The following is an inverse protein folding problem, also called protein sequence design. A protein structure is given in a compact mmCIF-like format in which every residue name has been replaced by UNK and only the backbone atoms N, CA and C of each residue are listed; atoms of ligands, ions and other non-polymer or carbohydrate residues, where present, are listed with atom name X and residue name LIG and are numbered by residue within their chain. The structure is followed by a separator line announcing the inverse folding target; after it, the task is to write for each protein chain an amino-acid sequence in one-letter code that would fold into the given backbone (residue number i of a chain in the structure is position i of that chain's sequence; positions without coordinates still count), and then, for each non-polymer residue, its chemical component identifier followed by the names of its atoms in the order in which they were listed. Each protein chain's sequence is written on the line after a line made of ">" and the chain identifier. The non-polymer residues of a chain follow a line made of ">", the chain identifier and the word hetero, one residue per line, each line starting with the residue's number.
data_IF_222259644052
#
_entry.id   IF_222259644052
#
_cell.length_a   1.000
_cell.length_b   1.000
_cell.length_c   1.000
_cell.angle_alpha   90.00
_cell.angle_beta   90.00
_cell.angle_gamma   90.00
#
_symmetry.space_group_name_H-M   'P 1'
#
loop_
_entity.id
_entity.type
_entity.pdbx_description
1 polymer ?
#
# COMPACT_ATOMS: atom_id res chain seq x y z
N UNK A 1 19.46 6.59 -41.23
CA UNK A 1 19.61 6.62 -40.89
C UNK A 1 19.64 7.15 -40.26
N UNK A 2 19.33 6.97 -39.73
CA UNK A 2 18.92 6.90 -39.33
C UNK A 2 18.59 6.54 -38.74
N UNK A 3 18.21 5.84 -37.82
CA UNK A 3 18.10 6.00 -37.68
C UNK A 3 17.79 5.66 -36.42
N UNK A 4 18.11 5.66 -36.16
CA UNK A 4 17.99 5.35 -35.69
C UNK A 4 17.98 5.38 -34.52
N UNK A 5 17.95 5.12 -34.76
CA UNK A 5 17.62 5.69 -33.47
C UNK A 5 16.65 5.58 -32.81
N UNK A 6 16.60 5.34 -32.72
CA UNK A 6 15.97 4.93 -32.34
C UNK A 6 15.53 4.10 -31.78
N UNK A 7 15.87 4.60 -31.98
CA UNK A 7 15.38 2.99 -30.96
C UNK A 7 15.51 2.70 -29.66
N UNK A 8 16.47 3.55 -29.70
CA UNK A 8 16.41 3.77 -29.19
C UNK A 8 15.65 4.20 -27.99
N UNK A 9 15.37 4.68 -28.22
CA UNK A 9 14.88 5.09 -27.39
C UNK A 9 14.15 4.45 -26.84
N UNK A 10 13.94 4.27 -27.20
CA UNK A 10 13.04 3.57 -26.89
C UNK A 10 13.40 2.58 -25.75
N UNK A 11 13.84 1.96 -25.85
CA UNK A 11 14.11 1.56 -25.15
C UNK A 11 14.21 2.28 -23.86
N UNK A 12 14.30 3.03 -23.92
CA UNK A 12 14.13 3.94 -22.81
C UNK A 12 13.26 4.04 -22.51
N UNK A 13 12.26 4.11 -22.68
CA UNK A 13 11.23 4.48 -22.60
C UNK A 13 10.53 3.67 -21.17
N UNK A 14 11.14 2.23 -21.74
CA UNK A 14 10.34 1.42 -20.73
C UNK A 14 10.83 1.66 -19.15
N UNK A 15 12.08 2.36 -19.34
CA UNK A 15 12.56 1.83 -18.15
C UNK A 15 11.58 3.17 -16.91
N UNK A 16 11.07 3.69 -18.13
CA UNK A 16 10.24 4.37 -17.24
C UNK A 16 9.24 3.99 -16.77
N UNK A 17 8.87 2.94 -16.57
CA UNK A 17 7.54 2.92 -15.63
C UNK A 17 8.05 1.88 -14.63
N UNK A 18 9.04 1.56 -14.66
CA UNK A 18 9.40 1.06 -13.52
C UNK A 18 9.27 1.90 -12.33
N UNK A 19 9.23 3.14 -12.73
CA UNK A 19 9.46 3.92 -11.87
C UNK A 19 8.28 4.17 -10.94
N UNK A 20 7.01 3.46 -11.33
CA UNK A 20 5.87 3.52 -10.62
C UNK A 20 6.05 2.47 -9.25
N UNK A 21 7.16 2.67 -8.80
CA UNK A 21 7.53 1.74 -8.02
C UNK A 21 6.67 2.57 -6.35
N UNK A 22 6.51 1.81 -5.50
CA UNK A 22 6.01 2.23 -4.23
C UNK A 22 6.87 2.92 -3.58
N UNK A 23 6.86 3.81 -2.86
CA UNK A 23 7.57 4.77 -1.76
C UNK A 23 8.50 3.85 -0.62
N UNK A 24 8.09 2.70 -1.02
CA UNK A 24 8.62 1.42 -0.04
C UNK A 24 8.44 0.24 -0.85
N UNK A 25 9.35 -0.58 0.48
CA UNK A 25 9.44 -2.44 -0.77
C UNK A 25 7.65 -2.55 -0.23
N UNK A 26 7.48 -3.45 -0.73
CA UNK A 26 6.15 -3.99 -1.00
C UNK A 26 6.12 -5.65 -0.67
N UNK A 27 7.37 -6.02 -0.64
CA UNK A 27 7.48 -7.52 -0.58
C UNK A 27 6.33 -8.30 -1.24
N UNK A 28 5.69 -9.41 -0.91
CA UNK A 28 4.70 -9.66 -1.97
C UNK A 28 3.37 -9.34 -1.79
N UNK A 29 3.43 -8.10 -1.49
CA UNK A 29 1.89 -7.22 -1.42
C UNK A 29 1.91 -6.52 -2.85
N UNK A 30 1.01 -6.19 -2.86
CA UNK A 30 0.80 -5.12 -4.37
C UNK A 30 0.41 -3.97 -3.81
N UNK A 31 -0.20 -2.60 -4.26
CA UNK A 31 -0.59 -1.70 -3.90
C UNK A 31 -2.27 -1.94 -3.62
N UNK A 32 -2.81 -2.82 -4.29
CA UNK A 32 -4.00 -2.95 -4.49
C UNK A 32 -4.51 -3.84 -3.07
N UNK A 33 -3.25 -4.75 -2.36
CA UNK A 33 -3.43 -5.48 -1.25
C UNK A 33 -2.87 -4.51 0.19
N UNK A 34 -2.36 -3.43 -0.44
CA UNK A 34 -1.96 -2.00 0.76
C UNK A 34 -3.70 -1.52 0.94
N UNK A 35 -4.05 -1.19 -0.05
CA UNK A 35 -5.77 -0.27 -0.12
C UNK A 35 -7.04 -1.54 0.55
N UNK A 36 -6.49 -3.24 0.09
CA UNK A 36 -7.43 -3.73 0.61
C UNK A 36 -7.55 -3.97 1.98
N UNK A 37 -6.19 -3.85 2.43
CA UNK A 37 -5.67 -4.19 3.89
C UNK A 37 -6.27 -2.80 4.94
N UNK A 38 -6.38 -1.68 4.20
CA UNK A 38 -6.61 -0.35 4.77
C UNK A 38 -8.13 -0.30 5.17
N UNK A 39 -8.89 -0.49 4.21
CA UNK A 39 -10.26 -0.55 4.40
C UNK A 39 -10.45 -1.70 5.37
N UNK A 40 -9.96 -2.97 5.71
CA UNK A 40 -10.27 -3.63 6.18
C UNK A 40 -9.71 -3.18 7.91
N UNK A 41 -8.56 -2.76 8.13
CA UNK A 41 -8.20 -1.84 9.30
C UNK A 41 -9.71 -0.84 9.62
N UNK A 42 -9.68 0.05 8.55
CA UNK A 42 -10.30 0.91 8.94
C UNK A 42 -12.28 0.45 9.67
N UNK A 43 -12.34 -0.73 9.02
CA UNK A 43 -13.36 -1.76 9.59
C UNK A 43 -13.17 -1.89 10.87
N UNK A 44 -11.98 -2.14 11.51
CA UNK A 44 -12.17 -2.82 12.77
C UNK A 44 -11.91 -1.59 13.71
N UNK A 45 -11.68 -0.74 12.84
CA UNK A 45 -11.40 0.50 13.63
C UNK A 45 -12.78 0.79 14.15
N UNK A 46 -14.32 1.29 12.95
CA UNK A 46 -15.28 1.64 13.37
C UNK A 46 -16.48 0.30 13.66
N UNK A 47 -15.37 -1.33 14.01
CA UNK A 47 -16.14 -2.25 14.62
C UNK A 47 -15.58 -1.63 16.44
N UNK A 48 -15.15 -0.75 16.57
CA UNK A 48 -14.42 -0.52 18.18
C UNK A 48 -13.06 -0.88 18.71
N UNK A 49 -12.43 -1.93 17.81
CA UNK A 49 -10.98 -2.73 18.27
C UNK A 49 -10.25 -1.59 18.25
N UNK A 50 -9.52 -2.10 19.46
CA UNK A 50 -7.94 -1.15 20.34
C UNK A 50 -7.32 -1.46 19.31
N UNK A 51 -6.16 -1.01 19.11
CA UNK A 51 -4.66 -1.28 18.82
C UNK A 51 -4.45 -2.27 19.01
N UNK A 52 -3.95 -2.85 20.45
CA UNK A 52 -3.55 -4.19 20.86
C UNK A 52 -4.58 -5.13 20.00
N UNK A 53 -5.64 -5.03 19.97
CA UNK A 53 -6.48 -5.87 19.53
C UNK A 53 -6.34 -6.04 17.66
N UNK A 54 -6.30 -5.16 16.88
CA UNK A 54 -5.92 -5.25 15.82
C UNK A 54 -4.93 -5.67 15.69
N UNK A 55 -3.73 -5.63 16.43
CA UNK A 55 -2.45 -6.02 16.31
C UNK A 55 -2.83 -7.77 16.44
N UNK A 56 -3.60 -7.94 17.69
CA UNK A 56 -3.88 -9.87 17.49
C UNK A 56 -4.39 -10.15 16.33
N UNK A 57 -5.29 -9.27 15.38
CA UNK A 57 -6.08 -9.89 14.25
C UNK A 57 -4.55 -9.72 12.58
N UNK A 58 -4.29 -9.07 12.79
CA UNK A 58 -2.87 -8.71 12.00
C UNK A 58 -1.95 -10.12 11.88
N UNK A 59 -2.11 -10.32 13.06
CA UNK A 59 -0.96 -11.88 13.21
C UNK A 59 -1.88 -13.20 12.37
N UNK A 60 -3.70 -13.38 12.99
CA UNK A 60 -4.00 -14.37 12.54
C UNK A 60 -4.21 -14.10 11.18
N UNK A 61 -3.94 -12.70 10.19
CA UNK A 61 -3.95 -12.99 9.08
C UNK A 61 -2.71 -13.39 8.00
N UNK A 62 -1.97 -13.80 8.86
CA UNK A 62 -0.35 -14.83 8.82
C UNK A 62 0.11 -14.13 7.30
N UNK A 63 1.05 -13.00 7.84
CA UNK A 63 1.69 -12.15 6.90
C UNK A 63 2.76 -13.07 5.91
N UNK A 64 2.87 -13.03 4.88
CA UNK A 64 3.76 -14.06 4.10
C UNK A 64 5.08 -14.19 4.91
N UNK A 65 5.84 -12.59 4.76
CA UNK A 65 7.28 -12.15 5.22
C UNK A 65 7.11 -10.99 6.27
N UNK A 66 8.11 -10.72 6.58
CA UNK A 66 8.42 -9.41 7.22
C UNK A 66 8.34 -8.17 6.80
N UNK A 67 8.46 -8.21 5.31
CA UNK A 67 8.07 -6.97 4.83
C UNK A 67 6.71 -6.74 4.49
N UNK A 68 5.72 -7.71 4.11
CA UNK A 68 4.28 -7.58 4.32
C UNK A 68 4.01 -7.21 5.76
N UNK A 69 4.40 -7.76 6.88
CA UNK A 69 3.97 -7.43 8.55
C UNK A 69 4.61 -6.24 8.80
N UNK A 70 5.68 -5.20 8.34
CA UNK A 70 5.89 -4.36 8.75
C UNK A 70 4.74 -3.70 7.76
N UNK A 71 4.55 -3.72 6.23
CA UNK A 71 3.25 -2.44 5.70
C UNK A 71 2.09 -2.32 6.47
N UNK A 72 1.76 -3.92 6.41
CA UNK A 72 -0.06 -3.90 7.43
C UNK A 72 0.62 -3.44 8.49
N UNK A 73 2.02 -3.41 9.47
CA UNK A 73 1.53 -3.04 10.61
C UNK A 73 1.45 -1.21 9.89
N UNK A 74 2.06 -0.83 9.40
CA UNK A 74 2.17 0.76 9.41
C UNK A 74 0.83 1.37 8.69
N UNK A 75 -0.09 0.61 7.75
CA UNK A 75 -1.17 0.84 7.33
C UNK A 75 -2.22 0.87 8.99
N UNK A 76 -1.74 -0.01 9.36
CA UNK A 76 -2.62 0.14 10.61
C UNK A 76 -2.73 1.08 11.75
N UNK A 77 -1.53 1.23 12.11
CA UNK A 77 -1.09 2.52 12.36
C UNK A 77 -2.10 4.40 12.10
N UNK A 78 -1.76 4.22 11.15
CA UNK A 78 -2.28 4.90 10.36
C UNK A 78 -3.64 5.14 10.14
N UNK A 79 -4.28 4.14 10.14
CA UNK A 79 -6.04 4.28 10.00
C UNK A 79 -6.28 4.08 11.42
N UNK A 80 -5.50 3.52 12.77
CA UNK A 80 -6.10 4.15 13.55
C UNK A 80 -5.63 5.57 14.36
N UNK A 81 -4.66 6.23 13.68
CA UNK A 81 -3.96 7.44 14.33
C UNK A 81 -5.14 8.52 13.62
N UNK A 82 -4.50 9.86 13.89
CA UNK A 82 -5.25 10.73 13.80
C UNK A 82 -6.01 11.03 12.18
N UNK A 83 -4.97 10.47 11.46
CA UNK A 83 -5.57 10.52 9.68
C UNK A 83 -7.09 9.64 9.11
N UNK A 84 -6.78 8.46 10.25
CA UNK A 84 -8.10 7.77 10.12
C UNK A 84 -9.33 8.54 10.68
N UNK A 85 -9.49 9.48 11.51
CA UNK A 85 -10.27 10.48 12.23
C UNK A 85 -11.59 11.00 10.81
N UNK A 86 -10.90 10.82 9.57
CA UNK A 86 -11.77 11.11 8.70
C UNK A 86 -11.76 10.75 7.73
N UNK A 87 -11.05 9.24 7.81
CA UNK A 87 -11.41 8.22 6.68
C UNK A 87 -12.40 7.48 6.89
N UNK A 88 -13.14 6.86 5.97
CA UNK A 88 -14.27 6.10 6.06
C UNK A 88 -13.76 4.26 5.31
N UNK A 89 -14.43 3.63 5.96
CA UNK A 89 -13.37 2.38 5.14
C UNK A 89 -13.16 2.29 3.34
N UNK A 90 -14.25 2.93 2.66
CA UNK A 90 -14.04 3.34 1.01
C UNK A 90 -12.65 3.64 0.64
N UNK A 91 -13.02 5.01 1.45
CA UNK A 91 -11.76 6.17 1.36
C UNK A 91 -10.47 5.63 2.49
N UNK A 92 -10.45 5.11 3.25
CA UNK A 92 -8.86 4.61 3.74
C UNK A 92 -8.24 3.45 2.47
N UNK A 93 -9.15 3.08 1.81
CA UNK A 93 -8.69 1.50 1.10
C UNK A 93 -8.34 1.91 -0.51
N UNK A 94 -9.00 3.59 -0.82
CA UNK A 94 -8.93 4.14 -2.31
C UNK A 94 -7.33 5.27 -1.94
N UNK A 95 -7.45 6.24 -0.62
CA UNK A 95 -6.72 7.16 -0.39
C UNK A 95 -5.23 5.48 -0.37
N UNK A 96 -4.95 5.00 0.49
CA UNK A 96 -3.77 4.37 0.49
C UNK A 96 -3.52 3.38 -0.55
N UNK A 97 -3.74 3.04 -1.48
CA UNK A 97 -3.99 2.15 -2.63
C UNK A 97 -3.13 3.45 -3.47
N UNK A 98 -4.01 4.64 -3.79
CA UNK A 98 -3.41 5.32 -4.20
C UNK A 98 -1.86 5.80 -4.29
N UNK A 99 -1.76 6.39 -2.86
CA UNK A 99 -0.46 7.01 -1.92
C UNK A 99 0.64 5.62 -2.58
N UNK A 100 0.39 4.60 -2.54
CA UNK A 100 1.38 3.31 -2.91
C UNK A 100 1.58 3.39 -5.02
N UNK A 101 0.55 3.72 -5.12
CA UNK A 101 0.60 3.79 -6.59
C UNK A 101 1.38 4.64 -6.57
N UNK A 102 1.49 5.99 -6.30
CA UNK A 102 1.98 7.34 -7.10
C UNK A 102 3.18 7.56 -6.46
N UNK A 103 3.57 6.81 -5.21
CA UNK A 103 5.01 6.62 -4.98
C UNK A 103 5.44 7.80 -4.22
N UNK A 104 4.20 8.65 -3.22
CA UNK A 104 4.27 9.20 -2.27
C UNK A 104 4.14 8.80 -0.59
#
# INVERSE_FOLDING_TARGET
>A
MKKINLALFCGLLCAAFQSSASPYPLGSMTCEDIGTFASQAMQWREDGMTIPQAKAKLEELKPEDSVEKQNMTNVMRLVFGGYGDSWTVESAGNIMRTDCETGR
#
